data_IF_071861847027
#
_entry.id   IF_071861847027
#
_cell.length_a   1.000
_cell.length_b   1.000
_cell.length_c   1.000
_cell.angle_alpha   90.00
_cell.angle_beta   90.00
_cell.angle_gamma   90.00
#
_symmetry.space_group_name_H-M   'P 1'
#
loop_
_entity.id
_entity.type
_entity.pdbx_description
1 polymer ?
#
# COMPACT_ATOMS: atom_id res chain seq x y z
N UNK A 1 -3.86 16.38 14.84
CA UNK A 1 -3.18 15.43 14.73
C UNK A 1 -4.83 14.68 15.21
N UNK A 2 -5.40 14.32 14.38
CA UNK A 2 -6.54 13.27 14.57
C UNK A 2 -6.80 12.01 15.06
N UNK A 3 -5.87 11.11 14.16
CA UNK A 3 -5.83 9.82 14.72
C UNK A 3 -3.98 9.57 14.90
N UNK A 4 -4.12 8.69 15.95
CA UNK A 4 -2.33 8.31 15.95
C UNK A 4 -2.92 6.59 15.23
N UNK A 5 -1.58 5.59 15.15
CA UNK A 5 -2.23 4.25 14.61
C UNK A 5 -3.48 3.69 14.86
N UNK A 6 -4.17 3.77 13.74
CA UNK A 6 -5.37 3.40 13.59
C UNK A 6 -6.01 2.16 12.99
N UNK A 7 -4.60 1.72 11.74
CA UNK A 7 -4.72 0.59 11.34
C UNK A 7 -3.60 -0.21 11.06
N UNK A 8 -3.52 -1.16 10.72
CA UNK A 8 -2.72 -2.29 10.00
C UNK A 8 -2.42 -3.38 11.61
N UNK A 9 -1.43 -4.37 11.78
CA UNK A 9 -1.05 -4.72 12.73
C UNK A 9 -0.58 -4.23 14.05
N UNK A 10 0.01 -3.10 14.45
CA UNK A 10 0.34 -1.83 14.99
C UNK A 10 -0.61 -1.66 15.91
N UNK A 11 -1.89 -1.06 15.47
CA UNK A 11 -2.78 -0.86 16.12
C UNK A 11 -3.66 -1.85 17.09
N UNK A 12 -3.62 -3.23 16.67
CA UNK A 12 -4.27 -4.52 17.67
C UNK A 12 -3.32 -4.77 19.01
N UNK A 13 -1.95 -4.17 19.21
CA UNK A 13 -1.52 -4.55 20.05
C UNK A 13 -1.78 -3.49 21.94
N UNK A 14 -2.37 -4.15 22.32
CA UNK A 14 -2.50 -3.51 23.88
C UNK A 14 -1.40 -2.54 24.62
N UNK A 15 0.06 -3.18 24.48
CA UNK A 15 1.23 -2.35 24.68
C UNK A 15 1.39 -0.89 23.77
N UNK A 16 0.74 -1.25 22.50
CA UNK A 16 0.84 0.25 21.85
C UNK A 16 -0.03 1.21 22.05
N UNK A 17 -1.18 0.68 22.72
CA UNK A 17 -2.01 1.90 23.09
C UNK A 17 -1.44 2.35 24.73
N UNK A 18 -1.13 1.04 25.71
CA UNK A 18 -0.33 1.33 26.86
C UNK A 18 0.75 3.21 26.94
N UNK A 19 1.21 2.38 25.81
CA UNK A 19 2.07 3.16 25.57
C UNK A 19 1.85 4.69 25.14
N UNK A 20 0.85 4.63 24.50
CA UNK A 20 -0.08 5.89 23.44
C UNK A 20 0.17 5.77 21.96
N UNK A 21 0.92 4.97 21.66
CA UNK A 21 1.27 4.57 20.06
C UNK A 21 0.05 4.68 19.27
N UNK A 22 -1.21 4.23 20.19
CA UNK A 22 -2.68 3.85 19.10
C UNK A 22 -3.38 4.72 20.39
N UNK A 23 -4.16 5.15 19.75
CA UNK A 23 -5.57 5.74 20.64
C UNK A 23 -6.76 4.54 20.72
N UNK A 24 -6.95 3.21 20.20
CA UNK A 24 -7.56 2.04 20.17
C UNK A 24 -7.24 1.56 20.98
N UNK A 25 -8.31 1.19 21.84
CA UNK A 25 -8.07 0.23 23.19
C UNK A 25 -9.14 -1.11 22.33
N UNK A 26 -8.10 -2.14 22.15
CA UNK A 26 -8.90 -3.08 21.44
C UNK A 26 -9.41 -3.91 22.19
N UNK A 27 -9.25 -4.15 23.55
CA UNK A 27 -9.94 -4.74 24.61
C UNK A 27 -11.31 -4.74 24.76
N UNK A 28 -11.43 -3.41 24.27
CA UNK A 28 -13.18 -2.37 24.50
C UNK A 28 -14.04 -3.10 23.11
N UNK A 29 -13.25 -3.72 22.10
CA UNK A 29 -13.99 -4.04 21.05
C UNK A 29 -15.55 -5.09 21.30
N UNK A 30 -16.51 -4.60 20.91
CA UNK A 30 -17.26 -5.64 20.92
C UNK A 30 -17.44 -7.01 20.55
N UNK A 31 -16.16 -6.81 19.30
CA UNK A 31 -16.09 -8.33 18.01
C UNK A 31 -14.44 -8.71 18.52
N UNK A 32 -14.29 -9.83 19.59
CA UNK A 32 -12.95 -10.27 19.80
C UNK A 32 -12.71 -10.58 18.46
N UNK A 33 -10.76 -10.30 18.06
CA UNK A 33 -10.26 -10.86 17.20
C UNK A 33 -9.22 -11.58 17.65
N UNK A 34 -8.88 -12.93 17.21
CA UNK A 34 -7.80 -13.71 17.72
C UNK A 34 -6.35 -13.22 17.38
N UNK A 35 -5.71 -13.51 18.41
CA UNK A 35 -4.39 -12.84 18.04
C UNK A 35 -3.78 -13.77 17.27
N UNK A 36 -3.20 -14.37 16.59
CA UNK A 36 -3.11 -15.18 15.71
C UNK A 36 -3.30 -14.28 14.10
N UNK A 37 -4.06 -13.81 13.68
CA UNK A 37 -3.96 -12.82 12.90
C UNK A 37 -3.53 -11.43 12.89
N UNK A 38 -2.74 -11.50 13.87
CA UNK A 38 -1.61 -10.03 13.95
C UNK A 38 -0.41 -10.93 14.59
N UNK A 39 -0.14 -11.95 15.22
CA UNK A 39 1.09 -12.35 16.04
C UNK A 39 1.20 -13.71 15.88
N UNK A 40 1.91 -14.50 14.87
CA UNK A 40 1.98 -15.84 14.77
C UNK A 40 3.85 -15.81 14.77
N UNK A 41 4.32 -16.61 15.23
CA UNK A 41 6.06 -17.18 15.41
C UNK A 41 6.75 -16.73 13.72
N UNK A 42 6.04 -17.34 12.74
CA UNK A 42 6.51 -17.10 11.57
C UNK A 42 6.72 -15.42 11.42
N UNK A 43 5.63 -14.46 11.65
CA UNK A 43 5.49 -12.98 11.61
C UNK A 43 6.60 -12.66 12.64
N UNK A 44 6.63 -13.17 13.66
CA UNK A 44 7.78 -12.46 14.78
C UNK A 44 9.30 -13.15 14.03
N UNK A 45 9.37 -13.99 13.36
CA UNK A 45 10.75 -14.25 12.70
C UNK A 45 10.71 -14.09 11.27
N UNK A 46 10.19 -13.13 10.40
CA UNK A 46 10.19 -12.14 9.16
C UNK A 46 10.40 -10.67 9.40
N UNK A 47 10.08 -10.74 11.31
CA UNK A 47 10.01 -8.87 11.09
C UNK A 47 9.50 -8.08 12.28
N UNK A 48 9.66 -7.04 12.19
CA UNK A 48 9.14 -5.79 13.08
C UNK A 48 7.65 -5.63 12.23
N UNK A 49 6.32 -5.59 13.47
CA UNK A 49 5.30 -5.45 12.74
C UNK A 49 5.27 -3.70 12.36
N UNK A 50 4.51 -3.58 10.91
CA UNK A 50 4.93 -2.14 10.71
C UNK A 50 3.92 -0.72 11.28
N UNK A 51 4.48 0.08 11.66
CA UNK A 51 3.46 1.19 12.05
C UNK A 51 2.79 1.86 11.48
N UNK A 52 1.52 1.65 10.88
CA UNK A 52 0.41 2.30 10.07
C UNK A 52 0.40 3.46 10.80
N UNK A 53 0.06 5.00 10.33
CA UNK A 53 -0.19 5.73 10.73
C UNK A 53 -0.98 6.62 9.83
N UNK A 54 -2.02 6.76 10.35
CA UNK A 54 -3.37 7.43 9.54
C UNK A 54 -3.02 9.34 9.44
N UNK A 55 -2.89 10.25 8.77
CA UNK A 55 -2.60 11.24 8.86
C UNK A 55 -3.42 12.00 7.65
N UNK A 56 -3.39 13.33 7.95
CA UNK A 56 -4.26 14.42 7.12
C UNK A 56 -2.90 15.21 6.36
N UNK A 57 -1.45 15.73 6.84
CA UNK A 57 -0.02 16.21 6.41
C UNK A 57 0.74 15.60 6.55
N UNK A 58 1.17 14.08 5.61
CA UNK A 58 2.49 13.45 5.52
C UNK A 58 3.67 14.19 5.86
N UNK A 59 3.79 15.65 5.28
CA UNK A 59 4.76 16.40 5.03
C UNK A 59 5.03 17.18 6.35
N UNK A 60 4.06 17.17 7.58
CA UNK A 60 4.52 17.71 8.53
C UNK A 60 4.65 16.57 9.37
N UNK A 61 4.70 15.09 9.29
CA UNK A 61 5.07 14.23 10.11
C UNK A 61 6.91 14.09 9.83
N UNK A 62 6.75 14.53 8.28
CA UNK A 62 7.93 14.00 7.78
C UNK A 62 9.03 14.96 8.63
N UNK A 63 8.76 15.99 8.75
CA UNK A 63 9.72 17.79 8.99
C UNK A 63 9.88 17.48 10.47
N UNK A 64 8.86 16.68 11.58
CA UNK A 64 8.76 16.59 12.90
C UNK A 64 9.31 15.08 12.92
N UNK A 65 9.83 14.58 12.13
CA UNK A 65 10.65 13.15 12.31
C UNK A 65 11.87 13.64 12.10
N UNK A 66 12.30 14.61 11.25
CA UNK A 66 13.60 14.66 10.85
C UNK A 66 13.98 16.45 12.01
N UNK A 67 13.02 17.00 12.56
CA UNK A 67 13.29 17.71 13.73
C UNK A 67 14.08 17.10 14.95
N UNK A 68 13.29 15.35 14.80
CA UNK A 68 13.67 14.25 16.09
C UNK A 68 14.88 13.63 15.83
N UNK A 69 14.81 13.41 14.85
CA UNK A 69 16.20 12.32 14.58
C UNK A 69 17.11 12.64 13.90
N UNK A 70 16.83 13.99 13.53
CA UNK A 70 17.73 14.26 11.75
C UNK A 70 17.54 14.20 10.88
N UNK A 71 17.76 15.58 9.85
CA UNK A 71 17.82 15.58 8.34
C UNK A 71 17.76 14.41 7.92
N UNK A 72 18.85 13.26 8.34
CA UNK A 72 18.75 12.13 7.36
C UNK A 72 18.42 11.09 7.98
N UNK A 73 17.65 11.48 8.91
CA UNK A 73 17.42 10.30 10.02
C UNK A 73 15.84 9.61 9.62
N UNK A 74 14.71 10.47 8.69
CA UNK A 74 13.56 10.68 8.17
C UNK A 74 13.54 10.55 7.35
N UNK A 75 13.39 9.19 6.31
CA UNK A 75 13.68 9.75 4.77
C UNK A 75 12.49 8.42 4.15
N UNK A 76 11.95 8.92 3.65
CA UNK A 76 11.03 7.75 2.36
C UNK A 76 11.95 6.77 1.76
N UNK A 77 11.43 5.51 1.37
CA UNK A 77 12.08 4.54 1.37
C UNK A 77 11.67 4.22 -0.41
N UNK A 78 12.68 3.30 -1.05
CA UNK A 78 12.49 3.50 -2.44
C UNK A 78 11.52 2.33 -2.88
N UNK A 79 11.32 2.61 -3.75
CA UNK A 79 10.17 1.45 -4.84
C UNK A 79 10.75 0.77 -6.13
N UNK A 80 11.10 -0.02 -5.95
CA UNK A 80 11.46 -0.73 -7.92
C UNK A 80 10.06 -0.56 -8.03
N UNK A 81 10.41 -0.21 -9.25
CA UNK A 81 8.86 -0.55 -10.17
C UNK A 81 9.82 -1.41 -11.07
N UNK A 82 8.72 -2.90 -11.41
CA UNK A 82 9.05 -3.74 -12.12
C UNK A 82 8.13 -3.90 -13.10
N UNK A 83 8.94 -4.61 -14.24
CA UNK A 83 8.12 -4.85 -15.23
C UNK A 83 7.27 -6.20 -14.88
N UNK A 84 5.81 -6.42 -15.27
CA UNK A 84 4.88 -6.96 -14.96
C UNK A 84 4.70 -7.76 -16.67
N UNK A 85 4.14 -8.46 -16.97
CA UNK A 85 3.58 -9.62 -18.00
C UNK A 85 3.20 -8.45 -19.09
N UNK A 86 2.34 -7.79 -19.08
CA UNK A 86 1.73 -6.21 -19.82
C UNK A 86 3.59 -5.82 -20.30
N UNK A 87 3.82 -5.06 -19.39
CA UNK A 87 5.00 -4.31 -19.66
C UNK A 87 6.10 -4.74 -20.02
N UNK A 88 6.29 -5.83 -19.10
CA UNK A 88 7.47 -7.07 -20.04
C UNK A 88 7.56 -7.22 -21.66
N UNK A 89 6.05 -7.76 -22.14
CA UNK A 89 5.77 -7.86 -23.45
C UNK A 89 6.06 -6.47 -24.47
N UNK A 90 5.18 -4.99 -24.03
CA UNK A 90 5.72 -4.20 -24.34
C UNK A 90 6.87 -3.42 -24.88
N UNK A 91 7.43 -3.98 -23.44
CA UNK A 91 9.27 -3.23 -23.53
C UNK A 91 9.73 -3.85 -25.12
N UNK A 92 9.36 -5.60 -24.50
CA UNK A 92 10.00 -6.54 -26.13
C UNK A 92 9.87 -5.69 -26.86
N UNK A 93 8.24 -5.71 -27.25
CA UNK A 93 7.17 -5.50 -28.80
C UNK A 93 7.94 -4.22 -29.04
N UNK A 94 8.70 -3.13 -28.35
CA UNK A 94 9.10 -2.12 -28.97
C UNK A 94 10.97 -2.14 -29.26
N UNK A 95 10.86 -3.35 -28.78
CA UNK A 95 12.53 -3.43 -29.00
C UNK A 95 12.46 -4.30 -30.53
N UNK A 96 11.29 -5.05 -30.80
CA UNK A 96 11.51 -5.79 -32.23
C UNK A 96 10.71 -4.65 -32.90
N UNK A 97 10.69 -3.64 -32.47
CA UNK A 97 9.68 -2.41 -33.85
C UNK A 97 8.24 -2.67 -34.14
N UNK A 98 7.26 -3.54 -33.04
CA UNK A 98 6.24 -3.43 -33.18
C UNK A 98 5.38 -2.53 -33.20
N UNK A 99 4.58 -1.64 -33.72
CA UNK A 99 3.98 -0.82 -33.85
C UNK A 99 2.85 -0.69 -32.64
N UNK A 100 3.44 0.72 -32.07
CA UNK A 100 2.40 1.18 -30.93
C UNK A 100 0.98 0.45 -30.55
N UNK A 101 0.00 0.03 -31.64
CA UNK A 101 -1.73 -0.03 -32.06
C UNK A 101 -1.77 -1.29 -31.28
N UNK A 102 -0.73 -2.51 -32.37
CA UNK A 102 -0.77 -3.28 -32.69
C UNK A 102 -0.50 -3.96 -31.14
N UNK A 103 0.86 -3.62 -30.53
CA UNK A 103 1.42 -4.04 -29.46
C UNK A 103 0.29 -3.48 -28.11
N UNK A 104 -0.24 -2.65 -28.22
CA UNK A 104 -1.26 -2.51 -27.27
C UNK A 104 -2.60 -3.25 -27.90
N UNK A 105 -2.91 -3.80 -28.73
CA UNK A 105 -4.14 -4.99 -29.00
C UNK A 105 -3.63 -5.95 -28.41
N UNK A 106 -2.64 -6.57 -28.38
CA UNK A 106 -1.80 -7.54 -28.29
C UNK A 106 -1.81 -7.87 -26.68
N UNK A 107 -1.33 -6.80 -25.92
CA UNK A 107 -1.18 -6.48 -24.85
C UNK A 107 -2.66 -6.73 -24.34
N UNK A 108 -3.92 -6.35 -24.65
CA UNK A 108 -5.00 -6.29 -24.10
C UNK A 108 -5.64 -7.86 -24.08
N UNK A 109 -5.47 -8.08 -25.21
CA UNK A 109 -5.60 -10.07 -25.38
C UNK A 109 -5.38 -10.45 -24.85
N UNK A 110 -3.42 -10.61 -24.15
CA UNK A 110 -3.04 -11.35 -22.69
C UNK A 110 -3.51 -11.05 -21.80
N UNK A 111 -4.23 -9.32 -21.45
CA UNK A 111 -5.06 -9.09 -19.91
C UNK A 111 -5.86 -10.21 -19.70
N UNK A 112 -6.83 -9.74 -20.84
CA UNK A 112 -7.98 -10.84 -21.39
C UNK A 112 -7.74 -12.54 -20.07
N UNK A 113 -7.14 -13.16 -21.18
CA UNK A 113 -5.97 -14.04 -20.68
C UNK A 113 -5.93 -14.56 -19.60
N UNK A 114 -4.77 -13.73 -19.36
CA UNK A 114 -4.69 -13.73 -17.63
C UNK A 114 -5.76 -13.28 -16.45
N UNK A 115 -7.07 -12.36 -17.03
CA UNK A 115 -8.53 -12.61 -16.38
C UNK A 115 -8.80 -13.68 -16.33
N UNK A 116 -9.04 -14.47 -17.29
CA UNK A 116 -9.93 -15.66 -17.90
C UNK A 116 -9.08 -17.08 -17.07
N UNK A 117 -8.00 -16.86 -17.20
CA UNK A 117 -7.17 -18.09 -15.76
C UNK A 117 -7.29 -17.76 -14.51
N UNK A 118 -7.20 -16.70 -14.13
CA UNK A 118 -7.55 -16.12 -12.68
C UNK A 118 -8.89 -16.34 -12.03
N UNK A 119 -9.57 -16.24 -13.28
CA UNK A 119 -10.92 -16.83 -12.70
C UNK A 119 -11.49 -18.49 -12.82
N UNK A 120 -10.72 -18.85 -13.94
CA UNK A 120 -10.76 -20.49 -13.99
C UNK A 120 -10.18 -20.77 -12.98
N UNK A 121 -9.36 -20.37 -12.17
CA UNK A 121 -8.29 -21.10 -10.90
C UNK A 121 -9.27 -20.89 -9.58
N UNK A 122 -10.10 -19.31 -10.06
CA UNK A 122 -11.01 -19.32 -8.59
C UNK A 122 -11.80 -20.29 -8.13
N UNK A 123 -12.73 -20.05 -9.43
CA UNK A 123 -13.84 -21.43 -9.62
C UNK A 123 -13.68 -22.97 -9.42
N UNK A 124 -12.04 -22.85 -9.43
CA UNK A 124 -11.28 -24.65 -9.37
C UNK A 124 -10.90 -24.94 -8.56
N UNK A 125 -10.90 -23.59 -7.44
CA UNK A 125 -10.03 -23.88 -6.48
C UNK A 125 -9.75 -24.87 -5.00
N UNK A 126 -11.16 -25.32 -5.32
CA UNK A 126 -11.14 -26.75 -4.48
C UNK A 126 -10.88 -28.32 -5.18
N UNK A 127 -10.42 -28.63 -6.64
CA UNK A 127 -10.05 -29.09 -7.56
C UNK A 127 -8.30 -29.10 -7.59
N UNK A 128 -7.25 -29.94 -6.80
CA UNK A 128 -5.95 -30.25 -6.74
C UNK A 128 -6.03 -30.82 -8.43
N UNK A 129 -6.77 -31.39 -8.74
CA UNK A 129 -6.54 -31.86 -10.41
C UNK A 129 -6.93 -30.85 -11.67
N UNK A 130 -7.21 -29.89 -10.87
CA UNK A 130 -7.63 -28.82 -11.85
C UNK A 130 -6.54 -28.52 -13.14
N UNK A 131 -6.26 -28.43 -13.95
CA UNK A 131 -4.99 -28.07 -14.92
C UNK A 131 -5.92 -26.65 -15.99
N UNK A 132 -5.92 -25.52 -15.27
CA UNK A 132 -5.70 -24.11 -16.30
C UNK A 132 -5.51 -24.19 -17.58
N UNK A 133 -4.93 -24.96 -18.16
CA UNK A 133 -4.68 -25.10 -19.43
C UNK A 133 -5.23 -25.79 -20.36
N UNK A 134 -6.23 -26.67 -19.86
CA UNK A 134 -6.88 -27.73 -20.56
C UNK A 134 -8.33 -27.03 -21.00
N UNK A 135 -8.95 -25.40 -19.85
CA UNK A 135 -9.39 -24.78 -20.17
C UNK A 135 -9.85 -23.32 -20.64
N UNK A 136 -8.31 -22.79 -20.31
CA UNK A 136 -7.82 -21.43 -21.21
C UNK A 136 -6.86 -21.58 -21.74
N UNK A 137 -6.74 -21.61 -23.18
CA UNK A 137 -5.43 -21.50 -23.79
C UNK A 137 -5.12 -19.49 -24.98
N UNK A 138 -4.43 -19.60 -24.42
CA UNK A 138 -3.17 -18.36 -25.05
C UNK A 138 -3.68 -18.34 -26.72
N UNK A 139 -3.41 -19.42 -27.68
CA UNK A 139 -4.15 -19.55 -28.60
C UNK A 139 -5.06 -18.90 -28.98
N UNK A 140 -6.40 -19.16 -27.90
CA UNK A 140 -7.26 -18.14 -28.65
C UNK A 140 -8.09 -16.94 -28.40
N UNK A 141 -6.83 -16.27 -27.83
CA UNK A 141 -6.84 -15.00 -27.27
C UNK A 141 -5.87 -14.14 -28.38
N UNK A 142 -5.03 -14.79 -28.93
CA UNK A 142 -3.82 -13.98 -29.11
C UNK A 142 -3.59 -14.98 -30.68
N UNK A 143 -3.28 -13.85 -31.95
CA UNK A 143 -2.73 -14.61 -33.04
C UNK A 143 -0.96 -15.68 -33.14
N UNK A 144 -1.41 -16.52 -33.34
CA UNK A 144 0.17 -17.02 -33.40
C UNK A 144 0.71 -16.72 -33.53
N UNK A 145 1.58 -16.15 -34.34
CA UNK A 145 2.56 -15.16 -35.03
C UNK A 145 3.15 -14.21 -33.61
N UNK A 146 2.38 -13.85 -32.25
CA UNK A 146 2.70 -13.39 -31.59
C UNK A 146 3.07 -14.11 -30.15
N UNK A 147 3.11 -15.29 -30.44
CA UNK A 147 2.94 -16.46 -29.07
C UNK A 147 4.62 -16.49 -28.93
N UNK A 148 5.16 -16.45 -29.97
CA UNK A 148 6.76 -16.38 -29.48
C UNK A 148 7.23 -15.01 -28.86
N UNK A 149 6.85 -14.15 -29.00
CA UNK A 149 7.70 -12.61 -28.81
C UNK A 149 7.19 -12.55 -27.30
N UNK A 150 5.75 -13.22 -27.24
CA UNK A 150 4.99 -13.34 -25.57
C UNK A 150 6.00 -14.26 -25.13
N UNK A 151 6.28 -15.69 -25.25
CA UNK A 151 6.64 -16.28 -24.71
C UNK A 151 8.11 -15.82 -24.00
N UNK A 152 9.20 -14.99 -25.53
CA UNK A 152 10.54 -14.37 -24.84
C UNK A 152 9.91 -13.33 -24.24
N UNK A 153 9.26 -12.52 -24.29
CA UNK A 153 8.88 -11.41 -23.35
C UNK A 153 8.77 -11.92 -21.47
N UNK A 154 8.31 -13.48 -21.08
CA UNK A 154 8.43 -13.65 -19.66
C UNK A 154 9.89 -13.62 -19.18
N UNK A 155 10.90 -13.80 -20.08
CA UNK A 155 12.37 -13.27 -19.72
C UNK A 155 12.38 -11.87 -18.99
N UNK A 156 12.00 -11.12 -19.43
CA UNK A 156 12.34 -9.62 -18.52
C UNK A 156 11.26 -9.36 -17.86
N UNK A 157 10.52 -10.51 -17.44
CA UNK A 157 9.34 -9.83 -16.16
C UNK A 157 10.20 -9.85 -15.06
N UNK A 158 10.12 -8.70 -13.96
CA UNK A 158 10.63 -8.73 -12.77
C UNK A 158 12.02 -7.82 -12.59
N UNK A 159 12.36 -7.29 -14.33
CA UNK A 159 13.57 -6.39 -14.57
C UNK A 159 12.99 -4.69 -13.96
N UNK A 160 13.52 -4.19 -13.28
CA UNK A 160 13.61 -3.52 -12.63
C UNK A 160 13.43 -1.93 -13.50
N UNK A 161 12.30 -1.35 -14.10
CA UNK A 161 12.22 -0.36 -14.68
C UNK A 161 12.16 1.17 -14.36
N UNK A 162 11.77 1.14 -13.34
CA UNK A 162 12.21 2.32 -12.33
C UNK A 162 12.16 2.65 -11.18
N UNK A 163 12.72 4.00 -10.50
CA UNK A 163 13.03 4.21 -8.80
C UNK A 163 12.21 5.05 -8.51
N UNK A 164 11.45 4.86 -7.54
CA UNK A 164 10.55 5.96 -6.83
C UNK A 164 10.82 5.61 -5.87
N UNK A 165 10.25 7.06 -4.83
CA UNK A 165 9.78 7.32 -3.33
C UNK A 165 9.05 6.54 -3.59
N UNK A 166 9.19 5.56 -2.06
CA UNK A 166 7.77 5.15 -1.70
C UNK A 166 6.57 5.65 -1.29
N UNK A 167 5.20 5.63 -1.79
CA UNK A 167 4.16 6.70 -1.56
C UNK A 167 4.41 6.97 0.26
N UNK A 168 4.23 5.98 0.80
CA UNK A 168 4.02 6.23 2.19
C UNK A 168 5.13 5.33 3.47
N UNK A 169 5.84 4.86 3.19
CA UNK A 169 6.68 3.49 3.84
C UNK A 169 8.28 5.12 4.20
N UNK A 170 8.44 5.36 5.01
CA UNK A 170 9.64 5.64 5.46
C UNK A 170 10.60 4.94 6.68
N UNK A 171 11.63 5.10 6.50
CA UNK A 171 12.58 4.61 7.83
C UNK A 171 13.02 5.71 8.52
N UNK A 172 12.80 5.30 9.94
CA UNK A 172 13.37 6.37 10.70
C UNK A 172 14.40 5.26 11.66
N UNK A 173 15.33 6.20 11.96
CA UNK A 173 16.60 5.82 12.65
C UNK A 173 17.37 6.98 13.34
N UNK A 174 18.12 6.93 14.79
CA UNK A 174 18.76 7.51 15.24
C UNK A 174 20.04 7.90 14.37
N UNK A 175 20.26 7.54 13.57
CA UNK A 175 21.31 7.38 12.94
C UNK A 175 22.05 8.02 11.47
N UNK A 176 22.22 8.57 11.07
CA UNK A 176 22.56 9.34 10.09
C UNK A 176 22.80 7.85 8.84
N UNK A 177 21.52 7.72 8.06
CA UNK A 177 21.52 7.41 7.16
C UNK A 177 21.94 7.47 5.34
N UNK A 178 22.60 8.21 5.42
CA UNK A 178 23.33 8.34 4.31
C UNK A 178 24.93 7.53 4.93
N UNK A 179 24.92 7.17 5.54
CA UNK A 179 26.27 6.53 6.07
C UNK A 179 25.94 4.88 6.91
N UNK A 180 24.62 4.76 6.81
CA UNK A 180 24.36 3.63 7.04
C UNK A 180 23.80 2.75 6.01
N UNK A 181 23.14 3.30 5.17
CA UNK A 181 22.66 2.46 4.09
C UNK A 181 22.45 3.24 2.48
N UNK A 182 23.09 4.82 3.20
CA UNK A 182 23.35 5.31 1.35
C UNK A 182 21.55 6.00 1.02
N UNK A 183 21.93 7.01 0.33
CA UNK A 183 20.59 8.02 -0.27
C UNK A 183 20.71 8.05 -1.50
N UNK A 184 19.74 7.91 -1.92
CA UNK A 184 19.63 8.41 -3.50
C UNK A 184 18.40 9.99 -3.17
N UNK A 185 18.96 10.38 -4.86
CA UNK A 185 17.82 11.73 -5.44
C UNK A 185 16.75 11.30 -6.36
N UNK A 186 15.33 11.26 -5.78
CA UNK A 186 14.71 10.74 -6.64
C UNK A 186 13.48 11.65 -6.77
N UNK A 187 12.75 11.82 -8.03
CA UNK A 187 11.82 13.01 -8.87
C UNK A 187 10.91 12.65 -7.15
N UNK A 188 9.92 13.54 -6.68
CA UNK A 188 8.90 13.84 -5.88
C UNK A 188 7.50 13.59 -6.51
N UNK A 189 6.67 12.55 -5.71
CA UNK A 189 5.31 12.60 -6.82
C UNK A 189 4.48 13.43 -6.56
N UNK A 190 4.61 14.58 -5.82
CA UNK A 190 3.33 15.16 -5.69
C UNK A 190 3.40 16.48 -6.72
N UNK A 191 4.00 16.34 -7.50
CA UNK A 191 4.03 17.38 -9.04
C UNK A 191 5.04 18.56 -8.54
N UNK A 192 5.97 18.50 -7.73
CA UNK A 192 6.91 19.38 -7.12
C UNK A 192 8.24 19.04 -8.79
N UNK A 193 8.93 20.00 -8.97
CA UNK A 193 10.01 20.00 -10.02
C UNK A 193 11.01 19.58 -8.99
N UNK A 194 11.25 19.67 -7.55
CA UNK A 194 12.07 19.40 -7.13
C UNK A 194 12.36 17.90 -6.52
N UNK A 195 13.90 17.61 -6.88
CA UNK A 195 13.74 15.82 -6.37
C UNK A 195 14.23 16.05 -4.52
N UNK A 196 13.62 15.15 -4.31
CA UNK A 196 13.95 14.54 -2.70
C UNK A 196 15.13 13.65 -2.61
N UNK A 197 15.55 13.59 -1.49
CA UNK A 197 15.95 12.44 -1.01
C UNK A 197 15.65 11.15 -0.17
N UNK A 198 15.54 10.08 -0.89
CA UNK A 198 15.11 8.63 -0.37
C UNK A 198 16.19 8.16 0.24
N UNK A 199 15.93 7.15 1.54
CA UNK A 199 16.52 6.26 1.85
C UNK A 199 17.24 4.83 0.75
N UNK A 200 18.41 4.65 0.28
CA UNK A 200 18.58 3.49 -0.84
C UNK A 200 18.44 2.13 -0.62
N UNK A 201 17.07 1.75 0.01
CA UNK A 201 16.78 0.40 0.94
C UNK A 201 15.15 0.59 0.36
N UNK A 202 15.17 -0.65 -0.16
CA UNK A 202 13.18 -1.26 0.02
C UNK A 202 12.86 -2.27 1.18
N UNK A 203 11.54 -2.12 1.25
CA UNK A 203 10.78 -3.16 2.25
C UNK A 203 11.31 -4.25 2.83
N UNK A 204 11.78 -5.46 1.24
CA UNK A 204 12.19 -6.39 1.91
C UNK A 204 13.64 -6.33 2.77
N UNK A 205 14.35 -5.46 2.04
CA UNK A 205 15.56 -5.28 2.19
C UNK A 205 15.43 -4.92 3.93
N UNK A 206 14.42 -3.54 4.24
CA UNK A 206 14.55 -3.23 5.49
C UNK A 206 14.57 -3.71 6.40
N UNK A 207 13.59 -4.51 6.60
CA UNK A 207 12.53 -5.70 6.94
C UNK A 207 13.68 -7.02 7.48
N UNK A 208 14.93 -7.29 7.00
CA UNK A 208 15.66 -8.04 6.54
C UNK A 208 17.26 -7.53 7.38
N UNK A 209 17.23 -6.29 7.33
CA UNK A 209 17.78 -5.84 8.57
C UNK A 209 17.82 -5.03 9.80
N UNK A 210 16.40 -5.13 9.86
CA UNK A 210 15.42 -5.06 11.33
C UNK A 210 15.45 -3.25 11.23
N UNK A 211 15.41 -2.68 10.26
CA UNK A 211 14.75 -1.19 10.63
C UNK A 211 13.68 -0.95 10.32
N UNK A 212 13.87 0.37 11.43
CA UNK A 212 11.89 0.47 11.49
C UNK A 212 11.33 1.20 10.62
N UNK A 213 10.40 0.80 10.14
CA UNK A 213 9.59 1.20 8.79
C UNK A 213 8.09 2.07 9.79
N UNK A 214 8.27 3.23 8.95
CA UNK A 214 6.39 3.84 9.53
C UNK A 214 5.68 4.12 8.50
N UNK A 215 4.64 3.61 8.24
CA UNK A 215 3.62 3.80 6.99
C UNK A 215 3.05 5.17 7.42
N UNK A 216 3.04 6.38 7.08
CA UNK A 216 2.77 7.75 6.49
C UNK A 216 1.65 7.66 5.92
N UNK A 217 0.07 7.06 6.30
CA UNK A 217 -0.33 6.89 5.00
C UNK A 217 -1.50 8.43 5.21
N UNK A 218 -1.29 9.08 3.60
CA UNK A 218 -2.17 10.25 3.71
C UNK A 218 -3.73 9.20 3.70
N UNK A 219 -4.47 9.65 4.30
CA UNK A 219 -6.10 9.49 4.62
C UNK A 219 -6.87 10.43 4.65
N UNK A 220 -7.31 11.11 3.22
CA UNK A 220 -8.36 12.23 2.65
C UNK A 220 -9.31 12.73 3.87
N UNK A 221 -9.96 11.63 4.36
CA UNK A 221 -10.97 11.24 5.02
C UNK A 221 -10.53 12.40 6.35
N UNK A 222 -9.27 11.90 6.93
CA UNK A 222 -9.21 12.49 8.39
C UNK A 222 -8.96 14.52 7.97
N UNK A 223 -7.93 14.35 6.84
CA UNK A 223 -8.23 15.83 6.45
C UNK A 223 -9.96 16.92 6.46
N UNK A 224 -10.32 15.83 5.85
CA UNK A 224 -11.76 16.27 5.52
C UNK A 224 -12.26 16.36 6.77
N UNK A 225 -12.36 15.73 7.83
CA UNK A 225 -12.51 15.17 9.23
C UNK A 225 -11.89 16.78 9.81
N UNK A 226 -11.05 16.91 9.54
CA UNK A 226 -10.38 18.09 10.48
C UNK A 226 -10.71 19.55 10.07
N UNK A 227 -10.73 19.76 8.46
CA UNK A 227 -11.07 20.84 7.86
C UNK A 227 -12.49 20.97 8.37
N UNK A 228 -13.40 20.33 8.38
CA UNK A 228 -14.96 20.30 8.89
C UNK A 228 -14.75 21.29 10.69
N UNK A 229 -14.40 20.74 11.25
CA UNK A 229 -14.06 21.30 12.72
C UNK A 229 -13.09 22.56 12.44
N UNK A 230 -12.27 22.78 11.76
CA UNK A 230 -11.44 24.03 11.97
C UNK A 230 -13.13 25.41 10.96
N UNK A 231 -13.79 24.58 10.35
CA UNK A 231 -14.60 25.82 9.10
C UNK A 231 -15.93 25.84 10.40
N UNK A 232 -16.34 24.74 11.02
CA UNK A 232 -17.70 24.70 12.34
C UNK A 232 -17.41 25.93 12.95
N UNK A 233 -15.63 26.12 13.23
CA UNK A 233 -15.08 27.47 14.22
C UNK A 233 -14.96 26.01 15.83
N UNK A 234 -15.19 24.81 15.95
CA UNK A 234 -15.49 24.18 16.72
C UNK A 234 -13.55 23.43 17.06
N UNK A 235 -13.44 23.08 18.84
CA UNK A 235 -12.10 22.40 18.69
C UNK A 235 -12.10 20.80 18.14
N UNK A 236 -10.98 20.48 17.44
CA UNK A 236 -10.81 19.09 17.19
C UNK A 236 -10.84 18.02 17.97
N UNK A 237 -12.04 17.33 17.90
CA UNK A 237 -12.29 16.21 18.42
C UNK A 237 -11.73 14.82 18.60
N UNK A 238 -11.14 14.10 19.52
CA UNK A 238 -10.70 12.77 19.39
C UNK A 238 -11.49 11.66 18.77
N UNK A 239 -10.74 10.73 19.01
CA UNK A 239 -11.63 9.38 17.85
C UNK A 239 -13.08 8.79 19.06
N UNK A 240 -12.23 8.89 20.07
CA UNK A 240 -13.12 8.68 21.87
C UNK A 240 -14.34 9.66 21.69
N UNK A 241 -13.75 10.69 21.73
CA UNK A 241 -14.83 12.20 21.87
C UNK A 241 -15.73 11.52 20.90
N UNK A 242 -15.61 11.83 19.53
CA UNK A 242 -16.58 11.57 18.24
C UNK A 242 -17.50 10.25 18.80
N UNK A 243 -16.71 9.28 18.94
CA UNK A 243 -17.17 7.98 19.21
C UNK A 243 -18.65 7.98 20.11
N UNK A 244 -18.14 8.44 21.13
CA UNK A 244 -18.81 8.33 22.20
C UNK A 244 -20.40 9.36 22.04
N UNK A 245 -20.30 10.59 21.23
CA UNK A 245 -21.21 11.48 20.14
C UNK A 245 -21.92 10.63 19.68
N UNK A 246 -21.67 10.10 18.42
CA UNK A 246 -22.14 9.40 17.84
C UNK A 246 -22.45 7.91 17.52
N UNK A 247 -22.27 7.27 19.07
CA UNK A 247 -22.52 5.68 18.92
C UNK A 247 -23.84 5.46 18.84
N UNK A 248 -24.75 6.45 19.75
CA UNK A 248 -26.29 6.20 19.67
C UNK A 248 -27.07 6.90 18.52
N UNK A 249 -26.10 7.43 17.85
CA UNK A 249 -26.92 8.27 16.93
C UNK A 249 -27.61 7.32 15.54
N UNK A 250 -29.05 7.29 15.87
CA UNK A 250 -29.48 6.52 14.73
C UNK A 250 -29.43 6.71 13.74
N UNK A 251 -29.84 8.05 13.29
CA UNK A 251 -29.57 8.54 11.55
C UNK A 251 -28.21 8.08 10.86
N UNK A 252 -26.98 8.10 11.70
CA UNK A 252 -25.63 7.53 11.36
C UNK A 252 -26.15 5.99 11.26
N UNK A 253 -25.98 5.21 11.57
CA UNK A 253 -26.55 3.67 11.76
C UNK A 253 -27.56 3.39 10.76
N UNK A 254 -28.63 4.33 10.32
CA UNK A 254 -29.74 3.95 9.15
C UNK A 254 -29.00 4.07 7.94
N UNK A 255 -27.74 5.23 7.53
CA UNK A 255 -26.98 5.26 6.57
C UNK A 255 -26.64 3.67 6.04
N UNK A 256 -26.00 3.29 7.29
CA UNK A 256 -25.48 2.18 6.99
C UNK A 256 -26.15 1.03 6.87
N UNK A 257 -27.22 0.70 7.64
CA UNK A 257 -28.18 0.32 7.21
C UNK A 257 -28.38 -0.45 5.95
N UNK A 258 -28.67 1.15 5.69
CA UNK A 258 -29.45 1.75 4.08
C UNK A 258 -28.69 1.44 2.85
N UNK A 259 -27.29 1.18 3.48
CA UNK A 259 -26.44 0.57 1.94
C UNK A 259 -25.81 2.35 1.23
N UNK A 260 -26.38 3.74 1.97
CA UNK A 260 -25.62 4.72 1.84
C UNK A 260 -24.74 4.91 2.44
N UNK A 261 -23.45 4.65 1.77
CA UNK A 261 -21.97 4.16 2.24
C UNK A 261 -20.75 5.07 1.29
N UNK A 262 -21.55 5.97 0.26
CA UNK A 262 -20.71 7.26 -0.85
C UNK A 262 -20.06 7.71 0.28
N UNK A 263 -18.53 7.91 -0.32
CA UNK A 263 -17.76 9.25 0.66
C UNK A 263 -16.90 8.18 2.17
N UNK A 264 -17.35 7.18 2.23
CA UNK A 264 -17.29 6.43 3.69
C UNK A 264 -16.10 5.65 3.42
N UNK A 265 -15.17 5.87 3.96
CA UNK A 265 -13.82 5.38 4.19
C UNK A 265 -13.51 4.22 3.94
N UNK A 266 -13.37 3.35 3.22
CA UNK A 266 -13.40 1.69 3.21
C UNK A 266 -14.59 0.85 3.47
N UNK A 267 -15.53 1.53 3.26
CA UNK A 267 -17.07 0.80 3.09
C UNK A 267 -17.70 1.39 2.06
N UNK A 268 -16.84 2.12 1.34
CA UNK A 268 -17.96 2.93 -0.23
C UNK A 268 -17.26 1.35 -0.78
N UNK A 269 -18.21 0.84 -1.69
CA UNK A 269 -18.19 -0.05 -2.81
C UNK A 269 -18.90 0.24 -4.02
#
# INVERSE_FOLDING_TARGET
VLTKTGRGSGASFVSNYAMGFSSINRLKAPVKMYPERFISADRLANGLPDLDCNMANVEAFERAGKEILGEYGCLPMIAYGTAKTLSAFKLLARARDLDFETANEVAKQIQNYEMDVKHAKENNADDPDYDVDDDVQIETYVENKYLELIQESKKYKGIITNLSPHPCAHILSDKDLRKEIGIIRVKSKTGSKDAIYAAYIDGKTADAYNYLKADFLRVDVVKVISDTFTLAGIPVMSVDELLDKCKDDKEVWDLYAKGFTMGLNQVER
#
